data_IF_568288719354
#
_entry.id   IF_568288719354
#
_cell.length_a   1.000
_cell.length_b   1.000
_cell.length_c   1.000
_cell.angle_alpha   90.00
_cell.angle_beta   90.00
_cell.angle_gamma   90.00
#
_symmetry.space_group_name_H-M   'P 1'
#
loop_
_entity.id
_entity.type
_entity.pdbx_description
1 polymer ?
#
# COMPACT_ATOMS: atom_id res chain seq x y z
N UNK A 1 -29.30 -17.56 -0.73
CA UNK A 1 -27.78 -17.89 -0.71
C UNK A 1 -27.59 -18.74 -2.12
N UNK A 2 -26.59 -17.93 -2.58
CA UNK A 2 -26.86 -18.22 -4.03
C UNK A 2 -25.45 -18.80 -3.85
N UNK A 3 -24.75 -20.42 -4.31
CA UNK A 3 -23.94 -20.78 -4.03
C UNK A 3 -22.78 -20.38 -5.56
N UNK A 4 -22.14 -20.10 -5.52
CA UNK A 4 -21.19 -19.55 -6.25
C UNK A 4 -20.68 -20.83 -6.76
N UNK A 5 -20.44 -21.81 -8.01
CA UNK A 5 -19.39 -22.72 -8.24
C UNK A 5 -18.14 -22.55 -8.52
N UNK A 6 -17.03 -22.77 -7.40
CA UNK A 6 -15.69 -22.59 -7.34
C UNK A 6 -15.06 -23.39 -8.61
N UNK A 7 -15.34 -23.36 -9.76
CA UNK A 7 -14.27 -24.27 -10.30
C UNK A 7 -12.79 -23.68 -10.17
N UNK A 8 -12.03 -24.67 -10.47
CA UNK A 8 -10.82 -24.67 -9.72
C UNK A 8 -10.20 -24.22 -8.33
N UNK A 9 -11.52 -24.54 -7.29
CA UNK A 9 -10.11 -24.83 -5.96
C UNK A 9 -10.49 -26.05 -5.83
N UNK A 10 -8.71 -26.78 -5.25
CA UNK A 10 -8.96 -27.68 -4.73
C UNK A 10 -9.26 -28.38 -3.20
N UNK A 11 -10.24 -29.60 -3.28
CA UNK A 11 -10.72 -30.02 -2.12
C UNK A 11 -9.45 -30.37 -1.45
N UNK A 12 -8.44 -30.90 -1.56
CA UNK A 12 -7.36 -31.39 -0.45
C UNK A 12 -6.46 -30.42 -0.03
N UNK A 13 -6.03 -29.78 -1.32
CA UNK A 13 -4.77 -28.81 -1.25
C UNK A 13 -5.27 -27.49 -0.45
N UNK A 14 -4.43 -26.66 0.18
CA UNK A 14 -5.06 -25.21 0.38
C UNK A 14 -3.36 -24.72 0.50
N UNK A 15 -3.26 -23.56 -0.70
CA UNK A 15 -2.24 -22.49 -0.03
C UNK A 15 -1.86 -21.95 0.88
N UNK A 16 -0.40 -22.82 1.75
CA UNK A 16 -0.36 -22.26 3.34
C UNK A 16 0.70 -20.79 2.88
N UNK A 17 1.98 -21.01 2.73
CA UNK A 17 2.72 -19.92 2.30
C UNK A 17 4.14 -20.66 1.07
N UNK A 18 4.25 -19.46 0.63
CA UNK A 18 5.89 -19.65 -0.50
C UNK A 18 7.51 -19.54 0.48
N UNK A 19 8.16 -20.33 0.62
CA UNK A 19 9.75 -19.97 1.65
C UNK A 19 10.61 -19.07 0.67
N UNK A 20 11.53 -18.34 1.44
CA UNK A 20 12.49 -18.04 0.32
C UNK A 20 12.37 -16.80 -0.51
N UNK A 21 11.14 -16.06 -0.39
CA UNK A 21 11.04 -15.13 -0.63
C UNK A 21 11.33 -14.24 0.55
N UNK A 22 12.19 -13.23 0.06
CA UNK A 22 12.28 -11.62 1.08
C UNK A 22 11.61 -10.41 0.69
N UNK A 23 12.18 -10.21 -0.78
CA UNK A 23 11.50 -8.72 -0.64
C UNK A 23 11.67 -8.64 -2.61
N UNK A 24 11.02 -7.93 -3.34
CA UNK A 24 10.86 -7.73 -4.74
C UNK A 24 11.48 -6.37 -5.18
N UNK A 25 10.94 -5.46 -6.01
CA UNK A 25 11.39 -4.72 -6.55
C UNK A 25 10.75 -3.21 -6.07
N UNK A 26 9.57 -3.66 -4.85
CA UNK A 26 8.56 -2.29 -4.34
C UNK A 26 9.66 -2.01 -3.01
N UNK A 27 9.69 -1.06 -3.06
CA UNK A 27 10.45 -0.05 -2.26
C UNK A 27 9.86 -0.90 -0.72
N UNK A 28 10.93 -0.75 0.30
CA UNK A 28 10.47 -1.40 1.91
C UNK A 28 9.65 -0.21 2.58
N UNK A 29 9.08 -0.29 3.19
CA UNK A 29 8.64 0.58 4.61
C UNK A 29 9.79 0.38 5.91
N UNK A 30 10.07 1.39 6.21
CA UNK A 30 10.65 1.31 7.41
C UNK A 30 9.88 2.14 8.86
N UNK A 31 10.08 1.74 9.42
CA UNK A 31 8.73 2.26 10.55
C UNK A 31 9.82 2.05 12.16
N UNK A 32 10.31 3.27 12.65
CA UNK A 32 10.72 3.77 13.97
C UNK A 32 10.11 4.06 14.65
N UNK A 33 9.62 2.94 16.07
CA UNK A 33 9.27 3.75 17.16
C UNK A 33 10.57 3.68 18.21
N UNK A 34 10.84 4.76 19.19
CA UNK A 34 11.80 4.96 19.93
C UNK A 34 12.83 4.13 19.81
N UNK A 35 12.84 3.00 20.37
CA UNK A 35 14.03 1.90 20.12
C UNK A 35 14.47 0.69 19.42
N UNK A 36 12.61 0.61 18.68
CA UNK A 36 12.29 -0.79 17.62
C UNK A 36 12.08 -0.35 16.58
N UNK A 37 12.82 -0.80 15.49
CA UNK A 37 12.62 -0.96 14.47
C UNK A 37 12.03 -1.88 12.97
N UNK A 38 10.97 -1.38 12.76
CA UNK A 38 10.07 -2.44 11.97
C UNK A 38 10.53 -2.52 10.37
N UNK A 39 10.66 -3.53 9.37
CA UNK A 39 10.90 -3.21 8.04
C UNK A 39 9.63 -3.93 7.44
N UNK A 40 9.02 -4.01 6.50
CA UNK A 40 8.23 -4.17 5.96
C UNK A 40 8.15 -4.24 4.19
N UNK A 41 8.22 -5.68 4.08
CA UNK A 41 8.92 -5.70 2.21
C UNK A 41 7.33 -6.18 1.24
N UNK A 42 7.61 -6.25 0.26
CA UNK A 42 6.80 -6.72 -0.82
C UNK A 42 7.46 -8.31 -0.77
N UNK A 43 6.21 -9.23 -1.42
CA UNK A 43 6.82 -10.54 -2.00
C UNK A 43 5.87 -10.70 -3.16
N UNK A 44 5.56 -9.60 -3.65
CA UNK A 44 4.34 -9.76 -4.70
C UNK A 44 3.08 -9.40 -4.74
N UNK A 45 2.17 -10.46 -4.24
CA UNK A 45 0.64 -10.24 -3.99
C UNK A 45 0.51 -10.04 -2.17
N UNK A 46 1.97 -10.43 -1.25
CA UNK A 46 1.75 -10.23 -0.01
C UNK A 46 2.97 -9.22 0.77
N UNK A 47 2.89 -9.19 1.63
CA UNK A 47 4.31 -8.31 2.20
C UNK A 47 4.64 -9.54 3.66
N UNK A 48 5.60 -9.26 4.16
CA UNK A 48 6.39 -9.77 5.50
C UNK A 48 7.03 -8.57 6.00
N UNK A 49 6.57 -8.37 7.12
CA UNK A 49 6.97 -7.42 8.24
C UNK A 49 8.00 -8.05 9.06
N UNK A 50 9.16 -7.24 9.24
CA UNK A 50 10.34 -8.17 10.45
C UNK A 50 10.27 -7.12 11.10
N UNK A 51 11.29 -7.56 12.61
CA UNK A 51 11.94 -7.04 13.64
C UNK A 51 13.09 -6.71 12.90
N UNK A 52 13.85 -5.16 12.89
CA UNK A 52 15.46 -4.86 12.38
C UNK A 52 16.32 -5.75 13.00
N UNK A 53 16.27 -5.68 14.48
CA UNK A 53 17.48 -6.15 15.13
C UNK A 53 17.43 -7.21 15.02
N UNK A 54 17.01 -7.89 14.63
CA UNK A 54 17.02 -9.76 14.41
C UNK A 54 16.94 -10.09 13.09
N UNK A 55 16.52 -9.53 12.15
CA UNK A 55 15.51 -9.85 11.33
C UNK A 55 14.56 -11.05 11.41
N UNK A 56 14.01 -10.90 12.34
CA UNK A 56 12.69 -11.99 12.55
C UNK A 56 11.34 -11.56 12.10
N UNK A 57 10.97 -13.03 11.26
CA UNK A 57 9.75 -12.76 11.03
C UNK A 57 8.58 -12.17 11.98
N UNK A 58 8.20 -11.31 11.75
CA UNK A 58 7.11 -10.62 12.95
C UNK A 58 5.24 -11.20 12.33
N UNK A 59 5.27 -10.88 11.12
CA UNK A 59 4.16 -10.67 10.37
C UNK A 59 3.92 -11.14 8.67
N UNK A 60 2.57 -11.95 8.32
CA UNK A 60 3.05 -11.81 6.90
C UNK A 60 1.45 -12.01 6.13
N UNK A 61 0.97 -10.94 5.54
CA UNK A 61 -0.22 -10.69 4.87
C UNK A 61 -0.87 -11.93 4.13
N UNK A 62 -1.91 -12.47 4.15
CA UNK A 62 -2.47 -13.17 3.33
C UNK A 62 -1.95 -12.81 1.77
N UNK A 63 -2.23 -13.22 0.79
CA UNK A 63 -2.20 -13.37 -0.36
C UNK A 63 -3.33 -12.22 -0.93
N UNK A 64 -2.97 -10.99 -1.67
CA UNK A 64 -4.35 -10.11 -2.60
C UNK A 64 -4.04 -10.86 -3.88
N UNK A 65 -5.56 -10.30 -4.43
CA UNK A 65 -6.19 -10.81 -5.58
C UNK A 65 -4.96 -10.16 -7.11
N UNK A 66 -4.48 -9.11 -6.77
CA UNK A 66 -3.32 -8.08 -7.50
C UNK A 66 -1.94 -7.53 -6.75
N UNK A 67 -1.13 -7.58 -7.60
CA UNK A 67 0.06 -7.46 -7.13
C UNK A 67 0.12 -6.08 -6.35
N UNK A 68 1.01 -6.27 -5.04
CA UNK A 68 1.26 -5.12 -4.17
C UNK A 68 1.89 -4.41 -5.05
N UNK A 69 1.89 -2.99 -5.39
CA UNK A 69 2.44 -1.97 -5.92
C UNK A 69 3.79 -1.11 -5.09
N UNK A 70 2.87 -0.41 -4.26
CA UNK A 70 3.42 0.29 -3.09
C UNK A 70 3.30 -0.11 -1.60
N UNK A 71 3.82 0.21 -0.86
CA UNK A 71 4.25 -0.20 0.76
C UNK A 71 4.44 1.23 1.29
N UNK A 72 3.90 1.40 2.88
CA UNK A 72 4.59 2.14 3.61
C UNK A 72 3.85 2.01 4.50
N UNK A 73 4.14 3.20 5.90
CA UNK A 73 3.60 2.47 7.51
C UNK A 73 3.19 3.98 8.11
N UNK A 74 2.77 4.08 8.54
CA UNK A 74 1.93 5.31 9.69
C UNK A 74 1.42 4.31 11.06
N UNK A 75 2.05 4.99 12.13
CA UNK A 75 1.75 4.70 13.62
C UNK A 75 1.72 2.96 13.77
N UNK A 76 0.72 1.84 13.79
CA UNK A 76 0.80 0.50 13.87
C UNK A 76 0.43 0.02 12.75
N UNK A 77 0.32 1.16 11.41
CA UNK A 77 -0.84 0.23 10.51
C UNK A 77 0.11 0.19 9.04
N UNK A 78 0.75 -0.76 8.49
CA UNK A 78 1.14 -0.67 7.43
C UNK A 78 0.05 -0.79 6.49
N UNK A 79 0.16 0.32 5.24
CA UNK A 79 -0.70 0.67 4.62
C UNK A 79 -0.03 -0.01 2.99
N UNK A 80 -0.60 -0.24 2.09
CA UNK A 80 -0.65 -1.20 0.79
C UNK A 80 -1.53 -0.56 -0.45
N UNK A 81 -1.01 -0.12 -1.47
CA UNK A 81 -1.65 0.03 -2.52
C UNK A 81 -1.54 -1.30 -3.35
N UNK A 82 -2.51 -1.96 -4.18
CA UNK A 82 -3.16 -3.13 -4.80
C UNK A 82 -3.79 -3.01 -5.72
N UNK A 83 -3.67 -3.54 -7.10
CA UNK A 83 -4.58 -2.95 -8.09
C UNK A 83 -4.86 -1.59 -7.74
N UNK A 84 -6.30 -1.01 -7.99
CA UNK A 84 -7.08 -0.13 -7.79
C UNK A 84 -7.57 0.80 -5.97
N UNK A 85 -7.23 -0.48 -5.09
CA UNK A 85 -7.30 -0.09 -3.57
C UNK A 85 -6.25 -0.24 -2.64
N UNK A 86 -6.48 0.74 -1.88
CA UNK A 86 -5.84 1.23 -0.46
C UNK A 86 -6.21 0.20 0.57
N UNK A 87 -5.54 -0.38 0.92
CA UNK A 87 -5.78 -1.49 2.39
C UNK A 87 -4.40 -1.35 3.19
N UNK A 88 -5.61 -1.08 4.95
CA UNK A 88 -5.04 -0.94 6.07
C UNK A 88 -4.66 -2.14 6.76
N UNK A 89 -3.51 -2.33 6.80
CA UNK A 89 -2.58 -3.52 7.62
C UNK A 89 -2.42 -3.31 9.03
N UNK A 90 -2.85 -4.25 10.25
CA UNK A 90 -2.79 -4.78 11.76
C UNK A 90 -2.09 -5.37 11.72
N UNK A 91 -0.89 -5.68 11.85
CA UNK A 91 -0.34 -7.08 12.62
C UNK A 91 -0.42 -8.53 11.52
N UNK A 92 -0.45 -8.06 10.10
CA UNK A 92 -0.80 -8.76 8.92
C UNK A 92 -2.05 -8.89 8.57
N UNK A 93 -3.14 -8.87 9.34
CA UNK A 93 -4.57 -8.16 9.06
C UNK A 93 -4.56 -7.54 8.72
N UNK A 94 -5.68 -7.48 7.43
CA UNK A 94 -6.59 -6.27 6.89
C UNK A 94 -7.27 -5.71 7.69
N UNK A 95 -7.71 -4.76 7.98
CA UNK A 95 -8.39 -3.93 9.23
C UNK A 95 -9.51 -3.05 7.94
N UNK A 96 -8.92 -2.59 7.28
CA UNK A 96 -9.69 -1.30 6.58
C UNK A 96 -9.30 -1.43 5.39
N UNK A 97 -10.43 -0.84 4.26
CA UNK A 97 -9.99 -0.70 2.74
C UNK A 97 -10.45 1.01 3.25
N UNK A 98 -8.89 1.64 2.91
CA UNK A 98 -8.91 3.39 2.59
C UNK A 98 -9.56 3.99 1.54
N UNK A 99 -9.50 3.84 0.49
CA UNK A 99 -9.93 4.00 -0.86
C UNK A 99 -9.69 3.19 -1.98
N UNK A 100 -10.58 3.31 -3.19
CA UNK A 100 -10.41 2.96 -4.38
C UNK A 100 -10.36 3.88 -5.34
N UNK A 101 -9.25 3.66 -6.06
CA UNK A 101 -9.73 4.07 -7.62
C UNK A 101 -10.27 3.25 -8.47
N UNK A 102 -10.14 4.31 -9.65
CA UNK A 102 -10.96 3.59 -10.89
C UNK A 102 -9.85 3.15 -11.37
N UNK A 103 -8.62 3.66 -11.66
CA UNK A 103 -7.60 2.76 -12.33
C UNK A 103 -6.31 2.35 -11.22
N UNK A 104 -5.44 1.68 -11.93
CA UNK A 104 -4.42 1.08 -10.86
C UNK A 104 -3.39 2.14 -10.36
N UNK A 105 -3.36 2.02 -8.56
CA UNK A 105 -2.24 2.83 -7.96
C UNK A 105 -1.09 2.42 -7.95
N UNK A 106 -0.16 3.60 -8.38
CA UNK A 106 0.82 3.41 -8.97
C UNK A 106 1.77 4.20 -8.02
N UNK A 107 1.45 5.07 -7.00
CA UNK A 107 2.37 5.92 -6.36
C UNK A 107 1.61 6.01 -5.48
N UNK A 108 2.39 6.10 -4.09
CA UNK A 108 1.60 6.33 -2.26
C UNK A 108 2.21 7.28 -1.66
N UNK A 109 1.99 7.72 -0.67
CA UNK A 109 2.72 8.79 0.43
C UNK A 109 1.70 8.88 1.39
N UNK A 110 2.07 8.73 2.47
CA UNK A 110 1.43 9.34 3.85
C UNK A 110 2.02 10.42 4.47
N UNK A 111 0.76 11.17 4.13
CA UNK A 111 1.72 12.11 5.21
C UNK A 111 0.01 12.97 6.01
N UNK A 112 0.48 13.92 7.12
CA UNK A 112 -0.06 14.48 8.11
C UNK A 112 -1.85 13.71 7.80
N UNK A 113 -2.25 12.87 8.33
CA UNK A 113 -2.88 11.78 9.05
C UNK A 113 -3.57 11.85 7.41
N UNK A 114 -3.24 12.01 6.38
CA UNK A 114 -3.45 11.39 4.80
C UNK A 114 -3.51 10.71 4.14
N UNK A 115 -3.48 9.31 3.08
CA UNK A 115 -3.02 8.74 2.61
C UNK A 115 -3.40 9.42 1.02
N UNK A 116 -2.32 9.69 -0.11
CA UNK A 116 -2.24 10.51 -1.29
C UNK A 116 -1.59 9.40 -2.10
N UNK A 117 -2.61 9.38 -3.03
CA UNK A 117 -2.45 7.95 -3.78
C UNK A 117 -2.70 8.58 -5.11
N UNK A 118 -1.74 8.05 -6.24
CA UNK A 118 -1.95 8.77 -8.18
C UNK A 118 -2.23 6.95 -8.44
N UNK A 119 -3.04 6.76 -9.76
CA UNK A 119 -3.22 6.27 -10.67
C UNK A 119 -2.51 6.20 -11.66
N UNK A 120 -2.18 5.05 -12.79
CA UNK A 120 -2.17 5.12 -13.79
C UNK A 120 -2.53 6.10 -14.50
N UNK A 121 -3.62 6.92 -14.80
CA UNK A 121 -4.34 7.91 -15.41
C UNK A 121 -4.01 9.46 -15.31
N UNK A 122 -3.44 9.51 -13.71
CA UNK A 122 -2.38 10.82 -13.49
C UNK A 122 -3.97 11.52 -12.35
N UNK A 123 -4.55 10.48 -11.78
CA UNK A 123 -5.25 10.88 -10.92
C UNK A 123 -5.31 10.83 -9.28
N UNK A 124 -4.89 12.25 -8.97
CA UNK A 124 -4.42 12.22 -7.29
C UNK A 124 -5.53 12.21 -6.69
N UNK A 125 -5.89 11.07 -5.48
CA UNK A 125 -6.52 11.37 -4.29
C UNK A 125 -6.48 11.52 -2.75
N UNK A 126 -6.29 12.38 -1.99
CA UNK A 126 -6.27 12.02 -0.69
C UNK A 126 -7.22 11.66 -0.01
N UNK A 127 -7.22 10.47 0.70
CA UNK A 127 -7.83 10.06 2.02
C UNK A 127 -7.28 9.41 3.15
N UNK A 128 -8.49 9.89 4.13
CA UNK A 128 -8.52 9.79 5.87
C UNK A 128 -7.94 8.44 6.06
N UNK A 129 -6.56 8.70 6.19
CA UNK A 129 -5.28 7.27 6.79
C UNK A 129 -6.11 6.33 8.40
N UNK A 130 -7.04 7.05 9.01
CA UNK A 130 -8.08 6.09 10.05
C UNK A 130 -9.91 5.61 9.65
N UNK A 131 -9.63 6.38 8.66
CA UNK A 131 -11.44 6.34 8.25
C UNK A 131 -11.52 5.63 6.94
N UNK A 132 -12.42 4.55 6.55
CA UNK A 132 -12.87 3.63 5.24
C UNK A 132 -13.50 4.51 4.47
N UNK A 133 -13.50 4.57 3.30
CA UNK A 133 -13.94 4.83 2.34
C UNK A 133 -14.23 6.72 2.40
N UNK A 134 -13.38 7.12 3.22
CA UNK A 134 -13.04 9.06 3.00
C UNK A 134 -12.19 9.43 2.53
N UNK A 135 -12.75 10.04 1.05
CA UNK A 135 -12.41 11.19 0.53
C UNK A 135 -12.24 12.48 1.08
N UNK A 136 -10.95 12.96 0.79
CA UNK A 136 -10.98 14.50 1.70
C UNK A 136 -10.36 15.53 0.55
N UNK A 137 -10.65 14.66 -0.28
CA UNK A 137 -9.92 15.64 -1.67
C UNK A 137 -9.36 14.92 -3.17
N UNK A 138 -10.00 15.50 -4.02
CA UNK A 138 -9.62 14.89 -5.25
C UNK A 138 -8.42 15.99 -6.51
N UNK A 139 -7.44 16.00 -6.78
CA UNK A 139 -6.64 16.52 -7.63
C UNK A 139 -6.21 15.85 -9.23
N UNK A 140 -6.87 16.48 -10.35
CA UNK A 140 -6.37 16.22 -11.54
C UNK A 140 -5.08 17.04 -12.05
N UNK A 141 -3.75 16.63 -12.60
CA UNK A 141 -2.90 17.43 -12.88
C UNK A 141 -2.72 18.01 -14.05
N UNK A 142 -3.66 17.75 -14.93
CA UNK A 142 -3.68 17.71 -16.42
C UNK A 142 -3.34 16.91 -16.89
N UNK A 143 -3.63 16.57 -18.42
CA UNK A 143 -3.26 15.59 -19.07
C UNK A 143 -2.10 14.72 -18.71
N UNK A 144 -2.17 13.08 -19.32
CA UNK A 144 -0.59 12.54 -18.53
C UNK A 144 0.56 12.75 -19.83
N UNK A 145 -0.06 13.20 -21.12
CA UNK A 145 0.57 13.89 -22.14
C UNK A 145 1.47 15.39 -21.36
N UNK A 146 0.90 16.20 -20.60
CA UNK A 146 1.87 17.37 -20.41
C UNK A 146 1.95 17.02 -18.91
N UNK A 147 1.64 16.65 -18.14
CA UNK A 147 2.00 15.52 -16.68
C UNK A 147 1.61 14.80 -16.43
N UNK A 148 2.87 13.96 -16.69
CA UNK A 148 2.67 12.38 -15.86
C UNK A 148 3.79 12.71 -14.70
N UNK A 149 2.81 12.30 -13.53
CA UNK A 149 3.43 12.19 -12.43
C UNK A 149 3.82 11.00 -11.75
N UNK A 150 5.40 11.03 -11.93
CA UNK A 150 6.28 9.93 -11.58
C UNK A 150 7.13 9.99 -10.14
N UNK A 151 6.97 10.97 -9.19
CA UNK A 151 6.75 11.25 -8.20
C UNK A 151 6.15 11.82 -7.18
N UNK A 152 5.89 11.69 -6.17
CA UNK A 152 5.18 12.19 -4.87
C UNK A 152 6.20 11.89 -3.63
N UNK A 153 6.74 13.32 -3.27
CA UNK A 153 7.55 13.35 -1.78
C UNK A 153 6.22 14.99 -1.03
N UNK A 154 6.35 14.58 0.54
CA UNK A 154 6.30 15.79 1.03
C UNK A 154 7.82 16.57 1.66
N UNK A 155 8.71 17.87 1.20
CA UNK A 155 8.87 18.35 1.64
C UNK A 155 9.50 18.41 2.91
N UNK A 156 10.49 18.51 3.69
CA UNK A 156 10.96 18.52 4.80
C UNK A 156 10.77 20.21 5.22
N UNK A 157 10.14 20.36 6.79
CA UNK A 157 9.41 21.76 7.17
C UNK A 157 8.57 22.61 6.38
N UNK A 158 8.29 22.03 5.16
CA UNK A 158 6.84 22.97 4.62
C UNK A 158 5.35 22.11 5.21
N UNK A 159 4.59 23.39 5.50
CA UNK A 159 3.33 23.05 6.19
C UNK A 159 2.17 22.72 4.82
N UNK A 160 1.83 21.72 4.84
CA UNK A 160 0.81 20.93 4.11
C UNK A 160 0.91 20.99 2.13
N UNK A 161 2.27 20.74 1.95
CA UNK A 161 2.94 20.96 0.88
C UNK A 161 3.67 19.36 0.22
N UNK A 162 2.61 19.03 -0.68
CA UNK A 162 3.26 17.99 -1.35
C UNK A 162 4.15 18.35 -3.28
N UNK A 163 5.18 17.50 -2.89
CA UNK A 163 5.87 18.13 -4.57
C UNK A 163 5.27 16.96 -5.35
N UNK A 164 5.42 17.31 -6.81
CA UNK A 164 4.60 16.33 -7.66
C UNK A 164 6.10 16.23 -8.39
N UNK A 165 6.91 15.50 -9.08
CA UNK A 165 7.68 14.99 -10.63
C UNK A 165 6.73 14.57 -11.48
N UNK A 166 7.02 14.80 -12.49
CA UNK A 166 6.52 14.84 -14.19
C UNK A 166 8.20 14.59 -14.82
N UNK A 167 8.05 13.55 -15.22
CA UNK A 167 8.57 13.05 -17.16
C UNK A 167 8.50 14.05 -17.61
#
# INVERSE_FOLDING_TARGET
>A
MVGTSSAGKSQIFHPYRALGYVTNHVPFALQTKTNTHFITTCIGDAFQQYGAAKMNLLFVSPPLQEPITCIDMVKDYVMTASGCRVIAWKRGKQVRCIGTHKHNIQLMLLFGGMVITCDDSGEIVMWDDEKSNEELGRVEVGSQEQFNTTAMMHPATYLNKVLLGSR
#
